data_IF_923387952000
#
_entry.id   IF_923387952000
#
_cell.length_a   1.000
_cell.length_b   1.000
_cell.length_c   1.000
_cell.angle_alpha   90.00
_cell.angle_beta   90.00
_cell.angle_gamma   90.00
#
_symmetry.space_group_name_H-M   'P 1'
#
loop_
_entity.id
_entity.type
_entity.pdbx_description
1 polymer ?
#
# COMPACT_ATOMS: atom_id res chain seq x y z
N UNK A 1 -9.24 -16.25 6.59
CA UNK A 1 -8.11 -15.90 6.44
C UNK A 1 -7.86 -15.70 4.59
N UNK A 2 -6.88 -15.09 4.09
CA UNK A 2 -6.65 -15.07 2.72
C UNK A 2 -5.91 -16.05 2.62
N UNK A 3 -6.39 -17.11 2.12
CA UNK A 3 -5.25 -18.29 1.35
C UNK A 3 -4.53 -17.80 0.10
N UNK A 4 -3.41 -17.16 -0.08
CA UNK A 4 -2.74 -16.77 -1.25
C UNK A 4 -1.62 -18.29 -1.01
N UNK A 5 -1.98 -18.69 -2.18
CA UNK A 5 -1.35 -19.89 -3.49
C UNK A 5 0.03 -19.33 -3.74
N UNK A 6 1.39 -19.33 -2.72
CA UNK A 6 3.01 -19.37 -3.09
C UNK A 6 3.15 -18.68 -4.13
N UNK A 7 2.84 -19.99 -5.16
CA UNK A 7 2.85 -19.31 -6.61
C UNK A 7 2.88 -17.51 -6.73
N UNK A 8 1.87 -17.10 -6.71
CA UNK A 8 1.42 -15.90 -6.76
C UNK A 8 2.19 -14.76 -5.78
N UNK A 9 2.43 -15.12 -4.52
CA UNK A 9 3.26 -13.99 -3.38
C UNK A 9 3.97 -13.12 -4.10
N UNK A 10 5.18 -13.74 -4.63
CA UNK A 10 6.30 -12.89 -5.22
C UNK A 10 5.48 -11.71 -6.27
N UNK A 11 4.81 -12.06 -7.22
CA UNK A 11 4.06 -11.17 -8.28
C UNK A 11 3.21 -10.14 -7.56
N UNK A 12 2.35 -10.22 -6.20
CA UNK A 12 1.56 -9.42 -5.70
C UNK A 12 2.33 -8.84 -4.93
N UNK A 13 3.20 -9.08 -3.87
CA UNK A 13 4.52 -8.26 -3.54
C UNK A 13 5.10 -6.85 -4.52
N UNK A 14 5.59 -7.51 -6.05
CA UNK A 14 6.12 -6.71 -6.92
C UNK A 14 4.72 -5.76 -7.27
N UNK A 15 3.59 -5.80 -7.29
CA UNK A 15 2.61 -4.89 -7.92
C UNK A 15 2.11 -4.11 -7.05
N UNK A 16 2.26 -4.89 -5.26
CA UNK A 16 2.07 -3.86 -4.15
C UNK A 16 3.04 -2.87 -3.82
N UNK A 17 4.39 -3.31 -4.20
CA UNK A 17 5.64 -2.37 -4.07
C UNK A 17 5.05 -1.06 -5.11
N UNK A 18 5.18 -1.62 -6.19
CA UNK A 18 4.84 -0.48 -7.72
C UNK A 18 3.46 0.77 -6.89
N UNK A 19 2.56 0.09 -6.49
CA UNK A 19 1.34 0.44 -5.77
C UNK A 19 1.54 1.51 -4.68
N UNK A 20 2.53 0.93 -3.97
CA UNK A 20 3.19 2.15 -2.76
C UNK A 20 4.41 3.11 -3.29
N UNK A 21 5.03 2.88 -4.28
CA UNK A 21 5.52 4.14 -4.90
C UNK A 21 4.57 4.48 -5.14
N UNK A 22 4.10 4.05 -6.38
CA UNK A 22 3.10 5.45 -6.72
C UNK A 22 2.02 6.56 -5.93
N UNK A 23 1.94 6.09 -4.64
CA UNK A 23 1.11 6.36 -3.61
C UNK A 23 2.23 7.51 -2.68
N UNK A 24 3.35 7.06 -2.48
CA UNK A 24 4.27 8.08 -1.74
C UNK A 24 4.36 9.16 -2.31
N UNK A 25 4.96 9.16 -4.06
CA UNK A 25 5.21 9.85 -4.85
C UNK A 25 3.73 10.70 -5.00
N UNK A 26 2.51 10.89 -4.74
CA UNK A 26 1.16 11.52 -4.41
C UNK A 26 1.59 12.72 -3.19
N UNK A 27 1.70 11.68 -2.03
CA UNK A 27 1.56 12.16 -0.98
C UNK A 27 2.83 12.88 -0.86
N UNK A 28 3.52 12.87 -1.12
CA UNK A 28 4.85 13.70 -1.54
C UNK A 28 4.66 15.58 -2.00
N UNK A 29 4.02 15.39 -3.22
CA UNK A 29 3.67 16.49 -3.88
C UNK A 29 2.75 17.26 -2.73
N UNK A 30 2.15 16.88 -1.63
CA UNK A 30 1.52 17.37 -1.11
C UNK A 30 1.65 17.74 0.81
N UNK A 31 3.27 17.49 0.67
CA UNK A 31 3.89 17.47 2.26
C UNK A 31 3.97 18.96 2.50
N UNK A 32 3.68 19.04 3.34
CA UNK A 32 3.25 20.73 4.09
C UNK A 32 2.22 21.39 3.74
N UNK A 33 1.63 20.92 2.83
CA UNK A 33 0.57 21.56 2.88
C UNK A 33 -0.81 21.26 3.79
N UNK A 34 -1.93 21.77 4.31
CA UNK A 34 -2.69 21.58 4.98
C UNK A 34 -3.30 19.97 4.54
N UNK A 35 -4.11 19.25 5.93
CA UNK A 35 -4.52 18.01 5.76
C UNK A 35 -5.88 17.83 5.04
N UNK A 36 -5.74 18.27 3.83
CA UNK A 36 -7.03 17.83 2.77
C UNK A 36 -7.58 16.17 3.11
N UNK A 37 -9.12 16.56 2.22
CA UNK A 37 -9.96 15.27 2.35
C UNK A 37 -8.87 14.36 1.12
N UNK A 38 -8.44 15.05 0.15
CA UNK A 38 -7.61 13.96 -0.64
C UNK A 38 -6.42 13.43 -0.07
N UNK A 39 -5.91 14.27 0.73
CA UNK A 39 -4.58 13.73 1.17
C UNK A 39 -4.98 12.63 2.74
N UNK A 40 -6.08 12.82 3.67
CA UNK A 40 -6.71 11.47 4.06
C UNK A 40 -6.77 10.13 3.75
N UNK A 41 -7.69 10.32 2.01
CA UNK A 41 -7.36 9.18 1.87
C UNK A 41 -6.12 8.50 1.07
N UNK A 42 -5.90 9.31 0.49
CA UNK A 42 -3.98 8.79 0.39
C UNK A 42 -3.70 8.12 1.60
N UNK A 43 -3.55 8.83 2.87
CA UNK A 43 -2.73 8.09 3.44
C UNK A 43 -3.10 6.76 4.23
N UNK A 44 -4.98 7.12 4.51
CA UNK A 44 -5.74 5.97 4.43
C UNK A 44 -5.27 4.50 3.34
N UNK A 45 -5.14 4.75 2.11
CA UNK A 45 -4.84 4.16 1.25
C UNK A 45 -3.41 3.43 1.28
N UNK A 46 -2.40 4.17 1.80
CA UNK A 46 -1.30 3.68 2.15
C UNK A 46 -1.38 2.66 3.29
N UNK A 47 -1.82 2.69 4.80
CA UNK A 47 -2.41 2.33 5.77
C UNK A 47 -2.53 0.62 5.31
N UNK A 48 -4.02 0.72 4.26
CA UNK A 48 -5.13 -0.47 3.98
C UNK A 48 -3.39 -1.77 2.99
N UNK A 49 -2.65 -0.60 2.17
CA UNK A 49 -1.45 -1.19 1.44
C UNK A 49 -0.73 -1.80 2.38
N UNK A 50 -0.26 -1.26 3.51
CA UNK A 50 1.02 -1.61 4.29
C UNK A 50 0.69 -2.65 5.09
N UNK A 51 -0.98 -3.21 5.78
CA UNK A 51 -1.68 -4.24 5.86
C UNK A 51 -1.76 -5.20 4.72
N UNK A 52 -2.25 -4.84 3.90
CA UNK A 52 -2.22 -5.92 2.58
C UNK A 52 -0.73 -6.40 2.71
N UNK A 53 0.06 -5.55 2.66
CA UNK A 53 1.70 -6.59 2.55
C UNK A 53 1.97 -7.47 4.06
N UNK A 54 1.33 -7.19 4.62
CA UNK A 54 1.36 -7.46 6.62
C UNK A 54 1.25 -8.85 5.93
N UNK A 55 0.10 -8.96 5.71
CA UNK A 55 -0.92 -10.12 5.20
C UNK A 55 -0.38 -11.16 4.35
N UNK A 56 0.09 -10.69 3.44
CA UNK A 56 0.74 -11.54 1.85
C UNK A 56 2.18 -11.81 2.60
N UNK A 57 2.97 -11.34 3.48
CA UNK A 57 4.17 -11.83 3.77
C UNK A 57 4.32 -12.65 5.07
N UNK A 58 3.51 -12.52 6.06
CA UNK A 58 3.47 -12.89 7.25
C UNK A 58 2.30 -13.68 7.50
N UNK A 59 0.99 -14.66 6.41
CA UNK A 59 0.63 -15.38 5.62
C UNK A 59 1.20 -16.76 5.64
N UNK A 60 1.71 -17.37 6.63
CA UNK A 60 1.80 -18.96 7.05
C UNK A 60 1.22 -19.69 7.75
#
# INVERSE_FOLDING_TARGET
MIEIDPKFKGVLLEALQESMYKLSLDLSKMKGEPLTSNRRELSKKQALLEELQHIITVGE
#
